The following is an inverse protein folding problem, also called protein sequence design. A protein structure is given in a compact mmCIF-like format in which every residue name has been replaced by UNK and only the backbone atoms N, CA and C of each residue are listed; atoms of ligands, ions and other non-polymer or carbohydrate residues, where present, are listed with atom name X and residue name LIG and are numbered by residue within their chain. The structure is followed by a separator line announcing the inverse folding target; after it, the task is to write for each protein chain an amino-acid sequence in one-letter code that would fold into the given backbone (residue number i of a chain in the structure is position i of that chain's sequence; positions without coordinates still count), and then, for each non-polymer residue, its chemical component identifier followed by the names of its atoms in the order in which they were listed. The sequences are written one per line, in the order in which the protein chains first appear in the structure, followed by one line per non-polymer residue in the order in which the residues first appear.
data_IF_307625730142
#
_entry.id   IF_307625730142
#
_cell.length_a   1.000
_cell.length_b   1.000
_cell.length_c   1.000
_cell.angle_alpha   90.00
_cell.angle_beta   90.00
_cell.angle_gamma   90.00
#
_symmetry.space_group_name_H-M   'P 1'
#
loop_
_entity.id
_entity.type
_entity.pdbx_description
1 polymer ?
#
# COMPACT_ATOMS: atom_id res chain seq x y z
N UNK A 1 28.95 -33.64 21.47
CA UNK A 1 29.45 -32.53 21.86
C UNK A 1 28.64 -31.46 20.67
N UNK A 2 28.43 -30.35 21.43
CA UNK A 2 27.69 -29.16 21.17
C UNK A 2 28.10 -28.72 19.08
N UNK A 3 29.60 -29.17 19.07
CA UNK A 3 29.59 -28.59 17.58
C UNK A 3 29.72 -29.76 16.36
N UNK A 4 29.50 -30.76 17.11
CA UNK A 4 29.04 -31.99 16.45
C UNK A 4 27.52 -32.10 16.17
N UNK A 5 26.47 -31.56 17.18
CA UNK A 5 25.22 -31.26 16.61
C UNK A 5 24.99 -30.28 15.94
N UNK A 6 25.93 -29.01 15.97
CA UNK A 6 25.63 -27.64 14.94
C UNK A 6 26.37 -27.84 13.88
N UNK A 7 27.31 -29.39 13.25
CA UNK A 7 27.54 -29.53 12.02
C UNK A 7 26.40 -30.04 11.02
N UNK A 8 26.19 -31.38 12.40
CA UNK A 8 24.88 -32.34 11.47
C UNK A 8 23.58 -31.10 11.19
N UNK A 9 23.29 -30.47 12.03
CA UNK A 9 22.17 -29.20 11.62
C UNK A 9 22.27 -28.26 10.63
N UNK A 10 23.85 -27.96 10.26
CA UNK A 10 24.18 -27.48 9.07
C UNK A 10 23.90 -27.91 7.47
N UNK A 11 24.14 -29.55 7.83
CA UNK A 11 24.11 -30.51 6.72
C UNK A 11 22.31 -30.21 5.94
N UNK A 12 21.69 -30.31 7.46
CA UNK A 12 20.29 -30.28 7.31
C UNK A 12 19.86 -29.08 6.61
N UNK A 13 20.52 -28.13 7.45
CA UNK A 13 19.85 -26.76 6.75
C UNK A 13 20.34 -26.23 5.29
N UNK A 14 21.43 -26.57 4.86
CA UNK A 14 22.20 -26.78 3.32
C UNK A 14 20.90 -27.74 2.60
N UNK A 15 21.07 -28.72 2.85
CA UNK A 15 19.59 -29.80 2.33
C UNK A 15 18.45 -29.03 1.51
N UNK A 16 18.05 -28.35 2.90
CA UNK A 16 16.55 -27.88 2.92
C UNK A 16 16.77 -26.61 2.09
N UNK A 17 17.77 -25.47 2.05
CA UNK A 17 17.98 -24.62 1.73
C UNK A 17 18.19 -24.80 -0.27
N UNK A 18 19.11 -25.74 -0.34
CA UNK A 18 18.99 -26.22 -1.70
C UNK A 18 17.74 -26.78 -2.50
N UNK A 19 17.08 -27.82 -1.19
CA UNK A 19 15.59 -28.01 -1.98
C UNK A 19 14.50 -26.61 -2.47
N UNK A 20 14.43 -25.91 -1.68
CA UNK A 20 13.56 -24.73 -1.69
C UNK A 20 14.25 -23.71 -2.81
N UNK A 21 15.62 -23.70 -3.27
CA UNK A 21 16.28 -22.68 -3.97
C UNK A 21 15.42 -22.94 -5.41
N UNK A 22 15.87 -24.59 -5.56
CA UNK A 22 15.36 -25.29 -6.50
C UNK A 22 13.67 -25.23 -6.96
N UNK A 23 13.01 -25.52 -5.87
CA UNK A 23 11.85 -24.67 -5.91
C UNK A 23 11.27 -23.76 -6.03
N UNK A 24 11.88 -22.88 -5.74
CA UNK A 24 11.97 -20.72 -6.09
C UNK A 24 11.92 -21.17 -7.72
N UNK A 25 13.73 -21.26 -8.40
CA UNK A 25 13.89 -21.02 -9.87
C UNK A 25 12.60 -22.01 -10.56
N UNK A 26 11.85 -23.32 -10.06
CA UNK A 26 11.18 -23.70 -10.81
C UNK A 26 9.53 -22.66 -11.06
N UNK A 27 9.46 -22.03 -9.86
CA UNK A 27 8.28 -20.83 -9.50
C UNK A 27 8.59 -20.11 -10.50
N UNK A 28 9.89 -19.25 -10.69
CA UNK A 28 10.25 -18.21 -11.33
C UNK A 28 10.15 -18.62 -12.55
N UNK A 29 10.46 -19.72 -13.38
CA UNK A 29 10.43 -20.15 -14.65
C UNK A 29 8.92 -20.35 -15.45
N UNK A 30 8.02 -20.65 -14.38
CA UNK A 30 6.71 -20.90 -14.53
C UNK A 30 6.05 -19.33 -14.86
N UNK A 31 6.90 -18.44 -13.67
CA UNK A 31 6.10 -17.10 -13.96
C UNK A 31 6.46 -16.36 -15.47
N UNK A 32 8.12 -16.87 -15.81
CA UNK A 32 8.74 -16.57 -16.77
C UNK A 32 7.37 -16.56 -18.15
N UNK A 33 6.73 -17.91 -18.14
CA UNK A 33 6.36 -18.81 -19.07
C UNK A 33 5.03 -18.10 -18.99
N UNK A 34 3.82 -17.63 -17.73
CA UNK A 34 2.89 -16.54 -18.03
C UNK A 34 3.06 -15.80 -18.19
N UNK A 35 3.91 -14.62 -18.10
CA UNK A 35 4.51 -13.22 -18.46
C UNK A 35 4.50 -13.46 -20.56
N UNK A 36 5.66 -14.34 -20.77
CA UNK A 36 5.75 -14.33 -21.95
C UNK A 36 4.26 -14.88 -22.75
N UNK A 37 4.10 -15.00 -22.16
CA UNK A 37 2.36 -15.96 -23.21
C UNK A 37 1.25 -15.25 -22.90
N UNK A 38 1.62 -13.71 -22.16
CA UNK A 38 0.31 -13.13 -21.74
C UNK A 38 -0.51 -13.49 -21.29
N UNK A 39 -0.83 -14.36 -19.91
CA UNK A 39 -1.58 -15.54 -19.31
C UNK A 39 -2.10 -15.04 -18.12
N UNK A 40 -1.70 -13.58 -17.69
CA UNK A 40 -1.82 -12.68 -17.04
C UNK A 40 -3.11 -12.29 -17.03
N UNK A 41 -3.29 -11.94 -17.89
CA UNK A 41 -4.87 -11.02 -18.77
C UNK A 41 -5.69 -12.06 -17.89
N UNK A 42 -6.31 -12.93 -18.42
CA UNK A 42 -7.39 -14.41 -18.62
C UNK A 42 -7.89 -14.14 -16.80
N UNK A 43 -7.20 -14.12 -15.79
CA UNK A 43 -7.25 -14.13 -14.41
C UNK A 43 -7.73 -13.22 -13.84
N UNK A 44 -7.75 -12.05 -14.47
CA UNK A 44 -8.35 -10.63 -14.01
C UNK A 44 -7.42 -10.01 -12.77
N UNK A 45 -6.47 -10.61 -13.17
CA UNK A 45 -5.27 -9.86 -12.32
C UNK A 45 -4.55 -8.71 -13.12
N UNK A 46 -4.11 -7.46 -12.54
CA UNK A 46 -3.72 -6.26 -12.76
C UNK A 46 -2.44 -6.28 -13.22
N UNK A 47 -1.66 -7.25 -12.87
CA UNK A 47 -0.09 -7.63 -13.40
C UNK A 47 0.37 -9.03 -13.06
N UNK A 48 1.65 -9.57 -13.20
CA UNK A 48 2.22 -10.73 -13.32
C UNK A 48 2.15 -10.82 -11.68
N UNK A 49 3.20 -9.48 -11.30
CA UNK A 49 3.26 -9.54 -9.81
C UNK A 49 2.18 -9.54 -8.86
N UNK A 50 1.20 -9.05 -9.68
CA UNK A 50 -0.04 -9.27 -8.42
C UNK A 50 -0.65 -10.35 -8.47
N UNK A 51 -0.73 -10.95 -9.71
CA UNK A 51 -1.32 -12.51 -9.90
C UNK A 51 -0.22 -13.50 -9.21
N UNK A 52 1.15 -13.63 -8.96
CA UNK A 52 2.13 -14.37 -8.04
C UNK A 52 1.50 -13.81 -6.92
N UNK A 53 1.56 -12.52 -6.47
CA UNK A 53 1.41 -12.41 -4.73
C UNK A 53 -0.10 -13.47 -4.12
N UNK A 54 -1.12 -12.96 -5.08
CA UNK A 54 -2.31 -13.44 -4.51
C UNK A 54 -2.29 -15.10 -4.48
N UNK A 55 -1.90 -15.95 -5.27
CA UNK A 55 -1.94 -17.04 -6.13
C UNK A 55 -1.15 -17.92 -5.36
N UNK A 56 0.10 -17.19 -4.60
CA UNK A 56 1.36 -17.88 -3.82
C UNK A 56 1.33 -17.57 -2.53
N UNK A 57 0.07 -16.70 -1.91
CA UNK A 57 0.11 -15.68 -0.78
C UNK A 57 1.14 -15.56 0.02
N UNK A 58 2.14 -14.59 -1.49
CA UNK A 58 3.29 -14.09 -1.04
C UNK A 58 2.83 -12.48 -0.67
N UNK A 59 3.90 -12.00 0.12
CA UNK A 59 4.11 -10.03 -0.19
C UNK A 59 4.41 -9.63 -1.54
N UNK A 60 4.07 -8.47 -1.61
CA UNK A 60 4.10 -7.85 -3.05
C UNK A 60 5.33 -8.23 -3.50
N UNK A 61 6.67 -7.51 -2.34
CA UNK A 61 7.86 -7.64 -2.50
C UNK A 61 8.51 -8.54 -3.22
N UNK A 62 8.21 -9.99 -2.43
CA UNK A 62 8.59 -11.28 -3.01
C UNK A 62 8.08 -12.08 -4.03
N UNK A 63 6.78 -11.04 -4.35
CA UNK A 63 6.11 -11.24 -5.89
C UNK A 63 6.83 -10.59 -7.23
N UNK A 64 7.53 -9.29 -6.56
CA UNK A 64 8.18 -8.55 -7.58
C UNK A 64 9.75 -8.87 -7.78
N UNK A 65 10.07 -9.50 -6.71
CA UNK A 65 11.55 -10.54 -7.03
C UNK A 65 11.45 -11.59 -7.82
N UNK A 66 10.64 -12.37 -7.40
CA UNK A 66 10.13 -13.24 -8.55
C UNK A 66 9.91 -12.92 -10.03
N UNK A 67 9.18 -12.21 -10.13
CA UNK A 67 8.77 -11.41 -11.49
C UNK A 67 9.91 -10.77 -12.20
N UNK A 68 10.78 -9.96 -11.44
CA UNK A 68 11.87 -9.54 -11.92
C UNK A 68 12.79 -10.69 -12.33
N UNK A 69 13.14 -11.25 -11.27
CA UNK A 69 13.88 -12.71 -11.93
C UNK A 69 13.45 -13.55 -13.46
N UNK A 70 12.31 -13.59 -12.99
CA UNK A 70 11.44 -13.84 -14.31
C UNK A 70 11.81 -13.51 -15.42
N UNK A 71 11.22 -12.29 -15.71
CA UNK A 71 11.45 -10.59 -16.78
C UNK A 71 12.93 -10.97 -17.51
N UNK A 72 14.29 -11.68 -16.66
CA UNK A 72 15.41 -11.76 -16.77
C UNK A 72 16.25 -12.73 -17.31
N UNK A 73 15.37 -13.85 -16.69
CA UNK A 73 15.87 -15.09 -16.91
C UNK A 73 17.06 -15.25 -18.07
N UNK A 74 16.50 -15.17 -19.25
CA UNK A 74 17.43 -15.01 -20.75
C UNK A 74 19.10 -14.50 -20.59
N UNK A 75 19.15 -13.30 -19.45
CA UNK A 75 19.87 -12.24 -19.77
C UNK A 75 21.25 -12.99 -18.69
N UNK A 76 20.89 -14.09 -17.82
CA UNK A 76 21.45 -14.52 -16.58
C UNK A 76 21.34 -16.21 -16.38
N UNK A 77 21.49 -17.07 -17.62
CA UNK A 77 21.51 -18.35 -17.84
C UNK A 77 22.45 -19.55 -16.91
N UNK A 78 22.87 -18.66 -16.38
CA UNK A 78 24.12 -19.66 -15.81
C UNK A 78 23.83 -19.21 -13.82
N UNK A 79 23.21 -18.22 -13.96
CA UNK A 79 22.48 -17.89 -12.44
C UNK A 79 21.58 -18.49 -12.18
N UNK A 80 20.77 -18.34 -13.30
CA UNK A 80 19.44 -19.07 -13.54
C UNK A 80 19.88 -21.19 -13.18
N UNK A 81 20.42 -21.37 -13.80
CA UNK A 81 21.02 -22.60 -13.52
C UNK A 81 21.51 -22.62 -12.17
N UNK A 82 22.03 -22.11 -11.77
CA UNK A 82 22.75 -22.10 -10.21
C UNK A 82 21.28 -22.13 -9.56
N UNK A 83 20.42 -21.36 -9.39
CA UNK A 83 19.06 -21.47 -8.60
C UNK A 83 18.46 -23.12 -8.80
N UNK A 84 18.19 -22.97 -10.26
CA UNK A 84 17.34 -24.68 -10.13
C UNK A 84 18.53 -25.78 -9.89
N UNK A 85 19.61 -25.89 -9.79
CA UNK A 85 20.24 -26.27 -8.89
C UNK A 85 20.62 -26.61 -7.42
N UNK A 86 19.74 -25.74 -6.96
CA UNK A 86 19.86 -25.31 -5.55
C UNK A 86 20.42 -24.47 -5.10
N UNK A 87 21.76 -23.94 -5.73
CA UNK A 87 22.97 -23.20 -5.13
C UNK A 87 22.71 -22.02 -5.10
N UNK A 88 22.08 -21.20 -5.24
CA UNK A 88 21.56 -20.00 -5.86
C UNK A 88 20.28 -19.62 -5.13
N UNK A 89 19.95 -18.64 -4.19
CA UNK A 89 18.99 -18.41 -3.78
C UNK A 89 18.19 -17.40 -4.59
N UNK A 90 16.76 -17.49 -4.39
CA UNK A 90 15.98 -16.47 -5.23
C UNK A 90 16.13 -14.80 -4.80
N UNK A 91 16.53 -14.32 -3.45
CA UNK A 91 16.92 -13.43 -2.97
C UNK A 91 18.70 -12.40 -3.72
N UNK A 92 19.45 -13.60 -3.88
CA UNK A 92 20.90 -13.29 -4.68
C UNK A 92 20.16 -13.19 -5.88
N UNK A 93 19.52 -14.26 -7.27
CA UNK A 93 19.08 -13.75 -8.30
C UNK A 93 18.45 -12.63 -8.26
N UNK A 94 17.99 -12.20 -7.29
CA UNK A 94 16.50 -10.80 -7.19
C UNK A 94 17.39 -9.30 -7.11
N UNK A 95 18.68 -9.59 -6.74
CA UNK A 95 19.81 -8.49 -6.68
C UNK A 95 20.27 -8.05 -7.84
N UNK A 96 20.94 -9.39 -8.76
CA UNK A 96 21.18 -9.36 -9.72
C UNK A 96 20.65 -9.24 -10.91
N UNK A 97 19.15 -9.75 -10.89
CA UNK A 97 18.56 -9.42 -12.32
C UNK A 97 17.82 -8.12 -12.13
N UNK A 98 18.07 -7.79 -10.67
CA UNK A 98 17.01 -6.35 -10.65
C UNK A 98 17.59 -5.10 -10.79
N UNK A 99 19.39 -5.11 -10.89
CA UNK A 99 20.22 -4.36 -11.38
C UNK A 99 21.85 -4.46 -12.07
N UNK A 100 22.33 -6.09 -12.41
CA UNK A 100 23.22 -6.16 -13.14
C UNK A 100 22.98 -5.96 -14.09
N UNK A 101 24.32 -5.69 -15.11
CA UNK A 101 24.52 -5.03 -16.47
C UNK A 101 24.38 -6.52 -17.43
N UNK A 102 24.06 -6.06 -18.39
CA UNK A 102 24.18 -7.42 -19.39
C UNK A 102 25.50 -7.92 -19.80
N UNK A 103 25.52 -8.92 -20.24
CA UNK A 103 26.64 -9.76 -19.87
C UNK A 103 27.73 -10.06 -18.82
N UNK A 104 26.71 -9.35 -17.46
CA UNK A 104 27.65 -9.89 -15.97
C UNK A 104 27.39 -11.46 -15.56
N UNK A 105 26.41 -12.27 -16.47
CA UNK A 105 26.23 -13.69 -15.85
C UNK A 105 27.79 -14.35 -15.56
N UNK A 106 28.16 -15.02 -15.87
CA UNK A 106 29.30 -15.29 -15.63
C UNK A 106 29.62 -15.03 -14.02
N UNK A 107 30.13 -13.75 -14.29
CA UNK A 107 30.78 -12.65 -13.20
C UNK A 107 29.74 -13.25 -12.04
N UNK A 108 28.38 -13.05 -11.87
CA UNK A 108 27.52 -13.11 -10.56
C UNK A 108 27.50 -14.66 -10.37
N UNK A 109 27.20 -15.34 -11.45
CA UNK A 109 27.16 -16.78 -10.99
C UNK A 109 28.27 -17.37 -10.16
N UNK A 110 29.85 -16.84 -10.50
CA UNK A 110 30.52 -17.36 -9.86
C UNK A 110 30.84 -16.39 -9.08
N UNK A 111 30.86 -15.01 -8.67
CA UNK A 111 31.00 -13.96 -7.45
C UNK A 111 29.33 -14.62 -5.63
N UNK A 112 28.45 -14.76 -6.84
CA UNK A 112 26.93 -15.58 -5.79
C UNK A 112 27.61 -16.62 -4.98
N UNK A 113 27.98 -17.47 -5.20
CA UNK A 113 28.60 -18.71 -4.88
C UNK A 113 29.20 -18.06 -3.14
N UNK A 114 29.98 -17.67 -3.37
CA UNK A 114 30.77 -17.58 -1.92
C UNK A 114 30.20 -15.96 -0.90
N UNK A 115 28.87 -14.92 -2.01
CA UNK A 115 28.71 -13.69 -1.66
C UNK A 115 27.33 -13.73 -0.69
N UNK A 116 27.41 -12.72 0.30
CA UNK A 116 26.45 -12.63 1.00
C UNK A 116 25.29 -11.36 -0.03
N UNK A 117 24.01 -11.47 -0.19
CA UNK A 117 23.60 -10.54 -0.78
C UNK A 117 23.86 -9.18 -0.37
N UNK A 118 23.90 -8.66 0.74
CA UNK A 118 24.81 -7.48 1.08
C UNK A 118 25.78 -7.60 0.33
N UNK A 119 26.72 -8.03 0.00
CA UNK A 119 28.08 -7.96 -0.81
C UNK A 119 27.28 -8.34 -2.50
N UNK A 120 25.98 -9.06 -3.04
CA UNK A 120 26.14 -8.85 -4.13
C UNK A 120 25.16 -7.45 -4.57
N UNK A 121 24.41 -6.86 -3.54
CA UNK A 121 23.95 -5.30 -3.64
C UNK A 121 25.13 -4.51 -3.95
N UNK A 122 26.43 -4.46 -3.08
CA UNK A 122 27.02 -3.73 -3.26
C UNK A 122 28.30 -3.66 -4.76
N UNK A 123 28.38 -4.88 -4.92
CA UNK A 123 28.93 -5.05 -6.39
C UNK A 123 28.08 -4.83 -7.00
N UNK A 124 26.61 -5.30 -7.35
CA UNK A 124 25.65 -4.58 -8.73
C UNK A 124 25.76 -3.17 -8.70
N UNK A 125 26.04 -2.63 -7.43
CA UNK A 125 25.35 -1.25 -7.12
C UNK A 125 26.84 -0.32 -7.90
N UNK A 126 28.11 -0.90 -7.39
CA UNK A 126 29.23 -0.03 -8.11
C UNK A 126 29.76 -1.00 -9.68
N UNK A 127 28.91 -1.41 -10.13
CA UNK A 127 28.92 -2.33 -11.42
C UNK A 127 28.91 -1.06 -11.83
N UNK A 128 30.05 -0.94 -13.25
CA UNK A 128 30.30 0.43 -14.47
C UNK A 128 28.97 0.26 -15.12
N UNK A 129 28.33 1.70 -14.85
CA UNK A 129 27.63 1.83 -15.89
C UNK A 129 27.63 3.17 -17.44
N UNK A 130 27.04 3.03 -18.44
CA UNK A 130 27.21 4.26 -18.90
C UNK A 130 26.20 5.38 -18.12
N UNK A 131 27.08 6.62 -18.63
CA UNK A 131 26.16 7.90 -17.25
C UNK A 131 24.56 7.15 -17.73
N UNK A 132 23.67 7.45 -17.40
CA UNK A 132 22.19 7.34 -16.86
C UNK A 132 22.37 8.58 -17.83
N UNK A 133 20.63 8.73 -18.33
CA UNK A 133 20.50 9.88 -18.94
C UNK A 133 20.24 10.77 -17.66
N UNK A 134 20.15 12.45 -17.94
CA UNK A 134 19.64 13.18 -16.88
C UNK A 134 18.68 12.75 -16.19
N UNK A 135 18.45 12.42 -15.02
CA UNK A 135 17.36 12.04 -14.48
C UNK A 135 16.44 13.39 -14.27
N UNK A 136 14.86 13.10 -15.21
CA UNK A 136 14.49 13.72 -14.80
C UNK A 136 13.94 14.68 -13.29
N UNK A 137 13.87 15.43 -12.98
CA UNK A 137 13.76 16.71 -11.84
C UNK A 137 12.75 15.64 -11.06
N UNK A 138 13.43 15.43 -9.91
CA UNK A 138 12.12 14.31 -8.71
C UNK A 138 10.96 15.50 -8.86
N UNK A 139 9.53 14.78 -8.93
CA UNK A 139 8.75 15.11 -9.17
C UNK A 139 8.11 15.25 -7.39
N UNK A 140 7.19 16.51 -7.39
CA UNK A 140 6.57 16.45 -6.29
C UNK A 140 5.86 15.51 -5.50
N UNK A 141 5.98 14.95 -4.49
CA UNK A 141 5.44 13.59 -4.13
C UNK A 141 5.04 13.91 -2.56
N UNK A 142 3.41 13.22 -1.98
CA UNK A 142 3.30 13.37 -0.87
C UNK A 142 2.94 11.38 -0.06
N UNK A 143 3.79 11.15 0.53
CA UNK A 143 3.38 9.83 1.25
C UNK A 143 2.79 9.73 2.94
N UNK A 144 1.94 8.78 3.04
CA UNK A 144 1.83 8.79 4.38
C UNK A 144 1.75 7.40 4.51
N UNK A 145 2.22 7.01 5.98
CA UNK A 145 2.26 5.81 6.72
C UNK A 145 1.75 5.63 8.36
N UNK A 146 1.13 4.83 8.45
CA UNK A 146 -0.03 5.14 9.75
C UNK A 146 0.24 4.24 10.50
N UNK A 147 1.06 3.42 11.56
CA UNK A 147 1.05 2.48 12.65
C UNK A 147 -0.12 2.92 14.03
N UNK A 148 0.20 1.83 14.81
CA UNK A 148 -1.00 1.77 16.07
C UNK A 148 -0.76 3.34 16.76
N UNK A 149 0.88 3.83 16.78
CA UNK A 149 0.89 5.15 17.67
C UNK A 149 0.94 6.89 17.18
N UNK A 150 1.22 6.53 16.26
CA UNK A 150 1.25 7.48 14.91
C UNK A 150 1.46 7.46 13.39
N UNK A 151 1.11 9.02 12.62
CA UNK A 151 1.47 9.00 11.49
C UNK A 151 2.31 9.49 10.78
N UNK A 152 3.28 9.29 9.89
CA UNK A 152 3.93 9.74 9.25
C UNK A 152 3.78 9.92 8.27
N UNK A 153 4.32 11.12 7.94
CA UNK A 153 4.21 12.13 6.37
C UNK A 153 5.72 12.54 5.80
N UNK A 154 5.94 11.84 4.40
CA UNK A 154 6.87 11.82 4.16
C UNK A 154 6.35 13.03 2.65
N UNK A 155 7.25 14.19 2.68
CA UNK A 155 6.87 15.10 1.74
C UNK A 155 8.63 15.35 0.54
N UNK A 156 8.10 15.06 -0.64
CA UNK A 156 9.50 15.38 -0.93
C UNK A 156 9.21 16.55 -2.47
N UNK A 157 10.14 17.52 -2.15
CA UNK A 157 9.53 18.95 -2.87
C UNK A 157 10.83 19.47 -3.92
N UNK A 158 10.87 19.48 -5.26
CA UNK A 158 11.84 20.36 -5.72
C UNK A 158 12.52 21.66 -4.30
N UNK A 159 14.16 21.57 -5.20
CA UNK A 159 14.46 23.23 -4.34
C UNK A 159 14.14 24.30 -4.23
N UNK A 160 13.34 24.40 -5.11
CA UNK A 160 12.14 26.18 -5.09
C UNK A 160 11.18 25.83 -3.99
N UNK A 161 9.96 25.18 -4.47
CA UNK A 161 9.06 24.88 -3.80
C UNK A 161 9.29 24.35 -2.24
N UNK A 162 10.49 23.63 -2.07
CA UNK A 162 10.96 23.46 -0.75
C UNK A 162 11.59 24.68 0.27
N UNK A 163 11.84 25.48 -0.37
CA UNK A 163 12.38 27.03 -0.13
C UNK A 163 11.31 27.67 0.49
N UNK A 164 9.99 27.23 -0.81
CA UNK A 164 8.39 27.74 0.13
C UNK A 164 8.01 27.70 1.11
N UNK A 165 8.12 26.17 1.29
CA UNK A 165 7.18 25.79 2.81
C UNK A 165 8.37 25.66 3.68
N UNK A 166 9.81 25.93 3.70
CA UNK A 166 10.52 26.47 4.69
C UNK A 166 9.88 27.65 5.10
N UNK A 167 9.95 28.63 4.16
CA UNK A 167 9.56 30.20 4.23
C UNK A 167 8.62 30.10 5.16
N UNK A 168 7.52 29.65 4.47
CA UNK A 168 6.35 29.64 5.64
C UNK A 168 6.08 28.99 6.75
N UNK A 169 6.73 27.93 6.71
CA UNK A 169 7.11 27.46 8.23
C UNK A 169 7.87 28.01 9.47
N UNK A 170 8.50 28.48 8.59
CA UNK A 170 9.75 29.88 9.70
C UNK A 170 8.67 30.94 9.76
N UNK A 171 8.13 31.40 9.45
CA UNK A 171 7.07 32.56 9.48
C UNK A 171 6.49 32.21 9.97
N UNK A 172 5.75 31.29 10.49
CA UNK A 172 4.61 30.76 11.68
C UNK A 172 5.35 30.84 13.25
N UNK A 173 6.47 29.96 13.02
CA UNK A 173 7.38 29.61 14.20
C UNK A 173 7.74 30.91 14.71
N UNK A 174 8.22 31.55 14.01
CA UNK A 174 8.66 33.59 14.07
C UNK A 174 7.46 33.85 15.04
N UNK A 175 6.35 33.96 14.38
CA UNK A 175 4.98 34.53 15.07
C UNK A 175 4.25 33.79 16.43
N UNK A 176 4.67 32.30 16.65
CA UNK A 176 4.47 31.85 17.85
C UNK A 176 5.64 32.21 18.92
N UNK A 177 6.84 32.14 18.29
CA UNK A 177 7.82 32.50 19.51
C UNK A 177 7.63 34.12 20.17
N UNK A 178 7.42 34.80 18.89
CA UNK A 178 7.10 36.63 19.55
C UNK A 178 5.90 36.64 20.32
N UNK A 179 4.66 35.87 20.19
CA UNK A 179 3.76 35.60 21.07
C UNK A 179 4.20 34.79 22.42
N UNK A 180 5.16 33.89 22.35
CA UNK A 180 5.62 33.53 23.73
C UNK A 180 6.20 34.36 24.08
N UNK A 181 7.39 34.63 24.01
CA UNK A 181 8.14 36.18 24.26
C UNK A 181 6.85 37.56 25.15
N UNK A 182 5.54 37.89 24.33
CA UNK A 182 4.79 38.66 24.85
C UNK A 182 4.26 37.98 26.16
N UNK A 183 3.71 36.78 26.02
CA UNK A 183 3.01 36.22 27.47
C UNK A 183 4.02 35.78 28.44
N UNK A 184 5.25 35.49 28.57
CA UNK A 184 5.66 35.17 29.31
C UNK A 184 6.43 36.60 30.70
N UNK A 185 6.76 37.38 29.44
CA UNK A 185 6.77 38.46 30.45
C UNK A 185 8.13 38.75 31.00
N UNK A 186 8.73 39.48 31.91
CA UNK A 186 10.05 39.56 32.37
C UNK A 186 9.81 38.89 33.83
N UNK A 187 9.13 38.31 34.08
CA UNK A 187 9.08 36.63 35.02
C UNK A 187 9.75 35.80 34.61
N UNK A 188 10.86 35.48 35.18
CA UNK A 188 11.60 34.27 35.14
C UNK A 188 10.50 32.98 35.83
N UNK A 189 9.43 32.73 35.37
CA UNK A 189 8.54 31.59 36.82
C UNK A 189 9.49 30.42 35.98
N UNK A 190 9.37 29.24 36.77
CA UNK A 190 9.83 27.93 36.67
C UNK A 190 8.72 27.14 36.06
N UNK A 191 7.57 27.81 35.64
CA UNK A 191 6.33 27.23 35.31
C UNK A 191 5.70 27.37 34.07
N UNK A 192 6.63 28.30 33.06
CA UNK A 192 6.51 28.56 32.02
C UNK A 192 6.57 27.75 30.78
N UNK A 193 5.53 27.69 30.16
CA UNK A 193 5.44 26.94 29.17
C UNK A 193 6.59 26.50 27.99
N UNK A 194 6.94 25.61 27.42
CA UNK A 194 8.18 25.16 26.41
C UNK A 194 8.45 25.96 25.44
N UNK A 195 8.71 26.64 24.87
CA UNK A 195 9.43 27.31 23.61
C UNK A 195 8.54 26.63 22.78
N UNK A 196 8.29 26.88 21.98
CA UNK A 196 6.95 26.84 20.54
C UNK A 196 8.42 26.15 19.67
N UNK A 197 8.02 24.61 19.41
CA UNK A 197 8.79 24.04 18.71
C UNK A 197 8.06 24.15 16.60
N UNK A 198 8.81 23.23 16.01
CA UNK A 198 8.80 23.43 14.51
C UNK A 198 7.42 22.26 14.61
N UNK A 199 6.46 21.79 15.38
CA UNK A 199 5.36 20.92 14.81
C UNK A 199 4.34 21.92 15.03
N UNK A 200 4.42 22.39 16.36
CA UNK A 200 3.45 23.71 16.37
C UNK A 200 3.17 24.63 15.44
N UNK A 201 4.37 25.39 14.84
CA UNK A 201 4.87 26.48 13.70
C UNK A 201 3.86 25.55 12.57
N UNK A 202 4.06 24.18 12.34
CA UNK A 202 3.44 23.19 10.76
C UNK A 202 2.05 22.91 11.57
N UNK A 203 1.32 23.01 12.82
CA UNK A 203 0.06 22.68 13.14
C UNK A 203 -0.61 23.57 12.59
N UNK A 204 -0.04 25.33 12.75
CA UNK A 204 -0.13 26.74 12.57
C UNK A 204 -0.54 27.30 11.57
N UNK A 205 0.42 26.59 10.41
CA UNK A 205 0.54 26.54 8.79
C UNK A 205 -0.68 26.11 8.33
N UNK A 206 -0.76 24.32 8.76
CA UNK A 206 -2.20 24.07 8.35
C UNK A 206 -3.65 24.46 9.10
N UNK A 207 -3.61 24.76 9.75
CA UNK A 207 -5.06 25.72 10.97
C UNK A 207 -5.23 27.47 9.75
N UNK A 208 -3.78 27.55 9.36
CA UNK A 208 -4.41 28.84 8.77
C UNK A 208 -4.59 28.63 7.23
N UNK A 209 -4.56 27.61 6.55
CA UNK A 209 -4.94 27.02 5.32
C UNK A 209 -6.00 27.31 5.30
N UNK A 210 -6.87 26.45 6.54
CA UNK A 210 -8.34 26.02 6.92
C UNK A 210 -9.63 27.35 6.94
N UNK A 211 -8.84 28.34 7.83
CA UNK A 211 -9.46 29.80 7.91
C UNK A 211 -9.87 30.18 6.61
N UNK A 212 -8.53 30.59 5.62
CA UNK A 212 -8.30 31.19 4.63
C UNK A 212 -9.35 30.51 3.27
N UNK A 213 -9.52 28.90 3.26
CA UNK A 213 -10.52 27.88 2.45
C UNK A 213 -12.47 28.31 2.84
N UNK A 214 -12.46 28.46 3.95
CA UNK A 214 -13.39 28.40 4.51
C UNK A 214 -13.95 29.69 4.05
N UNK A 215 -13.55 30.81 4.17
CA UNK A 215 -13.72 32.14 3.75
C UNK A 215 -13.89 32.19 2.18
N UNK A 216 -13.31 31.42 1.55
CA UNK A 216 -13.42 31.52 0.21
C UNK A 216 -15.11 30.94 -0.40
N UNK A 217 -15.20 29.77 -0.01
CA UNK A 217 -16.19 29.09 -0.32
C UNK A 217 -17.18 28.91 0.71
N UNK A 218 -18.09 29.48 1.04
CA UNK A 218 -19.19 29.44 1.82
C UNK A 218 -20.27 28.63 1.59
N UNK A 219 -20.17 28.16 0.32
CA UNK A 219 -20.66 26.94 0.12
C UNK A 219 -20.52 25.50 -0.24
N UNK A 220 -18.89 25.62 0.21
CA UNK A 220 -18.13 24.37 0.29
C UNK A 220 -18.33 23.31 1.26
N UNK A 221 -18.09 22.16 0.78
CA UNK A 221 -17.81 21.16 2.36
C UNK A 221 -16.59 21.41 2.54
N UNK A 222 -16.88 21.80 4.36
CA UNK A 222 -15.58 22.13 5.50
C UNK A 222 -14.50 21.02 4.92
N UNK A 223 -13.68 20.85 5.61
CA UNK A 223 -12.31 20.08 5.81
C UNK A 223 -13.12 19.27 6.90
N UNK A 224 -13.27 17.65 6.92
CA UNK A 224 -14.10 17.12 8.02
C UNK A 224 -12.82 16.08 8.34
N UNK A 225 -12.51 16.08 9.71
CA UNK A 225 -12.07 14.50 10.10
C UNK A 225 -13.17 13.91 10.67
N UNK A 226 -12.91 12.70 9.92
CA UNK A 226 -14.18 11.51 10.12
C UNK A 226 -13.51 10.55 11.42
N UNK A 227 -14.07 10.34 12.57
CA UNK A 227 -14.25 9.92 13.80
C UNK A 227 -15.16 8.79 13.67
N UNK A 228 -14.39 7.12 13.72
CA UNK A 228 -15.74 6.23 14.10
C UNK A 228 -15.84 6.35 15.96
N UNK A 229 -17.25 6.25 16.27
CA UNK A 229 -17.05 6.01 18.04
C UNK A 229 -18.12 4.71 17.75
N UNK A 230 -18.02 3.56 18.69
CA UNK A 230 -18.47 2.40 18.86
C UNK A 230 -19.56 3.26 19.88
N UNK A 231 -20.74 2.83 20.30
CA UNK A 231 -21.58 3.16 21.22
C UNK A 231 -21.90 2.87 22.47
N UNK A 232 -20.95 1.37 22.43
CA UNK A 232 -21.31 0.23 23.12
C UNK A 232 -19.66 0.18 24.13
N UNK A 233 -18.98 0.87 23.65
CA UNK A 233 -17.24 0.37 23.86
C UNK A 233 -16.88 2.05 23.98
N UNK A 234 -15.95 2.38 24.71
CA UNK A 234 -15.46 3.53 25.11
C UNK A 234 -13.79 3.87 23.68
N UNK A 235 -14.23 3.38 22.89
CA UNK A 235 -13.42 2.96 21.42
C UNK A 235 -14.00 4.06 20.30
N UNK A 236 -12.74 4.89 19.93
CA UNK A 236 -12.65 5.33 18.72
C UNK A 236 -11.46 5.34 17.62
N UNK A 237 -11.80 5.72 16.18
CA UNK A 237 -10.84 5.36 15.28
C UNK A 237 -10.80 6.26 14.58
N UNK A 238 -9.99 7.35 13.52
CA UNK A 238 -10.16 7.93 12.56
C UNK A 238 -10.63 6.33 11.29
N UNK A 239 -11.48 7.52 10.15
CA UNK A 239 -11.80 7.11 8.74
C UNK A 239 -10.47 6.53 8.23
N UNK A 240 -10.75 5.20 8.12
CA UNK A 240 -9.12 4.38 7.57
C UNK A 240 -8.15 4.86 7.99
N UNK A 241 -8.32 4.79 9.16
CA UNK A 241 -6.96 5.16 10.32
C UNK A 241 -7.17 4.39 11.52
N UNK A 242 -5.93 4.86 12.57
CA UNK A 242 -5.12 3.85 13.25
C UNK A 242 -6.37 4.30 14.46
N UNK A 243 -6.52 3.32 15.54
CA UNK A 243 -7.21 3.79 16.52
C UNK A 243 -7.06 4.91 17.20
N UNK A 244 -7.89 5.67 17.80
CA UNK A 244 -7.45 7.15 18.89
C UNK A 244 -7.31 6.69 20.44
N UNK A 245 -6.20 7.05 20.88
CA UNK A 245 -6.37 6.89 22.68
C UNK A 245 -7.40 8.04 23.37
N UNK A 246 -7.80 7.65 24.30
CA UNK A 246 -9.18 8.45 25.13
C UNK A 246 -8.87 9.47 25.16
N UNK A 247 -7.45 10.57 25.14
CA UNK A 247 -7.03 11.46 25.34
C UNK A 247 -8.02 12.37 23.99
N UNK A 248 -7.31 11.76 23.19
CA UNK A 248 -7.49 12.22 21.33
C UNK A 248 -9.05 12.06 20.95
N UNK A 249 -9.47 10.77 21.33
CA UNK A 249 -11.09 10.54 21.33
C UNK A 249 -11.62 12.07 21.96
N UNK A 250 -11.50 12.00 22.95
CA UNK A 250 -12.28 13.28 24.02
C UNK A 250 -12.40 14.42 23.22
N UNK A 251 -10.88 15.18 22.82
CA UNK A 251 -10.62 16.42 21.94
C UNK A 251 -11.27 16.45 20.83
N UNK A 252 -11.41 15.32 20.10
CA UNK A 252 -12.16 15.02 18.88
C UNK A 252 -13.27 15.35 18.47
N UNK A 253 -13.58 14.77 19.71
CA UNK A 253 -15.26 14.74 19.46
C UNK A 253 -15.98 16.02 20.48
N UNK A 254 -14.89 16.81 21.16
CA UNK A 254 -15.75 18.22 22.03
C UNK A 254 -16.59 19.04 21.14
N UNK A 255 -16.38 19.45 20.08
CA UNK A 255 -16.99 19.97 19.28
C UNK A 255 -16.91 19.73 17.88
N UNK A 256 -17.74 18.06 18.13
CA UNK A 256 -17.97 17.44 16.61
C UNK A 256 -19.45 17.33 16.14
N UNK A 257 -19.59 17.95 14.90
CA UNK A 257 -20.87 17.50 14.30
C UNK A 257 -20.84 15.90 13.87
N UNK A 258 -21.76 15.50 14.75
CA UNK A 258 -22.47 13.69 14.22
C UNK A 258 -22.69 13.42 12.57
N UNK A 259 -22.43 12.78 12.00
CA UNK A 259 -23.57 12.11 11.19
C UNK A 259 -23.70 10.91 11.85
N UNK A 260 -24.76 10.15 11.29
CA UNK A 260 -25.20 9.38 12.13
C UNK A 260 -25.12 7.96 11.10
N UNK A 261 -24.43 6.84 10.82
CA UNK A 261 -24.95 5.80 10.03
C UNK A 261 -25.34 4.76 10.94
N UNK A 262 -25.76 3.51 10.61
CA UNK A 262 -26.08 2.33 11.08
C UNK A 262 -25.10 1.00 10.94
N UNK A 263 -24.67 0.29 12.27
CA UNK A 263 -23.70 -0.80 12.22
C UNK A 263 -24.65 -1.92 12.35
N UNK A 264 -24.17 -3.00 12.18
CA UNK A 264 -24.26 -4.09 12.91
C UNK A 264 -23.13 -5.16 12.57
N UNK A 265 -22.74 -5.87 14.02
CA UNK A 265 -21.50 -6.21 14.28
C UNK A 265 -20.40 -5.78 13.39
N UNK A 266 -20.25 -4.50 13.68
CA UNK A 266 -18.71 -3.49 12.59
C UNK A 266 -19.48 -3.47 11.45
N UNK A 267 -20.46 -3.70 10.98
CA UNK A 267 -20.54 -3.94 9.40
C UNK A 267 -22.01 -2.59 9.29
N UNK A 268 -21.68 -1.70 8.63
CA UNK A 268 -22.16 -0.83 7.91
C UNK A 268 -23.53 -1.02 7.40
N UNK A 269 -24.94 -0.70 7.58
CA UNK A 269 -26.00 -1.65 7.21
C UNK A 269 -26.86 -0.67 6.48
N UNK A 270 -26.78 1.00 6.77
CA UNK A 270 -27.33 1.93 5.95
C UNK A 270 -26.91 3.65 6.40
N UNK A 271 -27.18 4.09 5.43
CA UNK A 271 -26.59 6.05 5.65
C UNK A 271 -27.95 6.95 5.25
N UNK A 272 -29.14 5.91 4.79
CA UNK A 272 -29.99 7.03 4.15
C UNK A 272 -30.00 7.12 2.84
N UNK A 273 -30.59 7.38 1.98
CA UNK A 273 -31.41 7.02 0.21
C UNK A 273 -31.08 7.69 -1.02
N UNK A 274 -31.26 7.61 -1.97
CA UNK A 274 -31.69 7.23 -3.34
C UNK A 274 -31.87 8.45 -3.51
N UNK A 275 -30.38 8.52 -4.44
CA UNK A 275 -30.18 8.92 -5.96
C UNK A 275 -28.77 8.23 -6.37
N UNK A 276 -29.43 8.40 -7.50
CA UNK A 276 -27.92 7.67 -8.29
C UNK A 276 -26.28 7.76 -8.06
N UNK A 277 -26.72 9.16 -7.58
CA UNK A 277 -25.19 9.67 -7.05
C UNK A 277 -25.02 9.20 -5.64
N UNK A 278 -24.01 8.57 -5.64
CA UNK A 278 -23.51 7.77 -3.97
C UNK A 278 -23.03 9.20 -3.62
N UNK A 279 -24.14 9.59 -2.58
CA UNK A 279 -23.29 10.48 -1.71
C UNK A 279 -22.36 10.06 -0.61
N UNK A 280 -21.55 11.44 -0.21
CA UNK A 280 -20.84 10.98 0.86
C UNK A 280 -20.54 10.11 2.26
N UNK A 281 -21.85 10.06 2.91
CA UNK A 281 -22.09 9.20 3.81
C UNK A 281 -21.98 8.02 3.36
N UNK A 282 -22.49 7.69 2.49
CA UNK A 282 -22.87 6.02 1.59
C UNK A 282 -20.95 6.12 1.23
N UNK A 283 -20.50 6.91 0.84
CA UNK A 283 -19.20 6.64 0.20
C UNK A 283 -18.27 6.52 1.32
N UNK A 284 -18.07 7.02 2.61
CA UNK A 284 -17.77 6.75 3.56
C UNK A 284 -18.01 5.70 4.41
N UNK A 285 -18.82 4.88 4.09
CA UNK A 285 -19.35 3.69 4.75
C UNK A 285 -18.75 1.92 3.72
N UNK A 286 -19.29 2.46 2.18
CA UNK A 286 -18.31 1.83 1.49
C UNK A 286 -16.85 1.70 1.91
N UNK A 287 -16.32 2.66 1.73
CA UNK A 287 -15.03 2.82 2.08
C UNK A 287 -14.44 2.07 3.37
N UNK A 288 -15.39 2.42 4.62
CA UNK A 288 -15.49 1.73 6.09
C UNK A 288 -15.12 -0.43 5.68
N UNK A 289 -16.43 -0.59 4.76
CA UNK A 289 -16.41 -1.91 4.47
C UNK A 289 -15.49 -2.66 3.80
N UNK A 290 -15.40 -1.98 2.99
CA UNK A 290 -14.17 -2.29 1.90
C UNK A 290 -13.10 -1.74 2.04
N UNK A 291 -12.23 -1.28 2.59
CA UNK A 291 -10.89 -0.58 2.10
C UNK A 291 -9.86 -1.08 0.71
N UNK A 292 -10.58 -1.29 0.05
CA UNK A 292 -9.82 -2.52 -1.14
C UNK A 292 -10.82 -2.44 -2.06
N UNK A 293 -10.20 -2.69 -3.35
CA UNK A 293 -10.98 -3.15 -4.72
C UNK A 293 -11.68 -4.60 -4.39
N UNK A 294 -12.76 -4.51 -4.52
CA UNK A 294 -13.48 -5.88 -3.82
C UNK A 294 -13.46 -7.42 -4.95
N UNK A 295 -12.50 -7.01 -6.32
CA UNK A 295 -12.04 -8.26 -6.94
C UNK A 295 -11.00 -9.40 -5.97
N UNK A 296 -10.76 -10.31 -5.84
CA UNK A 296 -10.39 -11.21 -5.16
C UNK A 296 -9.30 -10.58 -5.74
N UNK A 297 -7.99 -10.23 -4.82
CA UNK A 297 -6.53 -10.61 -5.39
C UNK A 297 -6.24 -9.26 -5.88
N UNK A 298 -7.12 -7.94 -6.00
CA UNK A 298 -6.66 -7.01 -6.61
C UNK A 298 -6.00 -6.15 -5.86
N UNK A 299 -6.29 -6.12 -4.05
CA UNK A 299 -5.44 -5.72 -2.96
C UNK A 299 -5.21 -3.62 -3.56
N UNK A 300 -6.16 -3.40 -4.02
CA UNK A 300 -5.92 -1.55 -4.37
C UNK A 300 -7.24 -1.28 -3.99
N UNK A 301 -5.82 -0.17 -3.34
CA UNK A 301 -6.60 0.88 -2.23
C UNK A 301 -7.24 2.28 -2.41
N UNK A 302 -6.68 2.65 -3.55
CA UNK A 302 -6.66 3.79 -3.95
C UNK A 302 -7.74 4.03 -5.64
N UNK A 303 -8.19 5.19 -5.42
CA UNK A 303 -8.84 5.85 -6.58
C UNK A 303 -10.13 4.59 -6.84
N UNK A 304 -10.55 4.07 -5.97
CA UNK A 304 -12.06 3.27 -5.95
C UNK A 304 -13.16 3.63 -6.55
N UNK A 305 -13.70 3.40 -7.18
CA UNK A 305 -15.12 3.39 -7.29
C UNK A 305 -16.25 2.68 -7.15
N UNK A 306 -17.04 3.21 -6.79
CA UNK A 306 -18.25 2.54 -5.83
C UNK A 306 -19.16 2.30 -6.95
N UNK A 307 -19.46 0.88 -7.39
CA UNK A 307 -20.31 0.37 -8.46
C UNK A 307 -21.08 -0.43 -7.72
N UNK A 308 -22.49 -0.60 -8.69
CA UNK A 308 -23.77 -0.98 -8.13
C UNK A 308 -23.27 -2.63 -8.34
N UNK A 309 -23.99 -3.43 -8.01
CA UNK A 309 -23.45 -5.44 -8.65
C UNK A 309 -25.18 -5.22 -9.35
N UNK A 310 -26.38 -5.25 -8.90
CA UNK A 310 -27.26 -4.75 -9.80
C UNK A 310 -27.20 -3.45 -10.33
N UNK A 311 -27.24 -3.49 -11.43
CA UNK A 311 -26.96 -2.02 -12.01
C UNK A 311 -28.54 -0.90 -11.80
N UNK A 312 -27.78 0.16 -11.93
CA UNK A 312 -28.61 1.22 -11.74
C UNK A 312 -29.96 1.07 -12.70
N UNK A 313 -29.65 0.78 -13.98
CA UNK A 313 -30.83 0.85 -14.84
C UNK A 313 -31.94 -0.23 -15.43
N UNK A 314 -31.22 -1.49 -14.31
CA UNK A 314 -31.64 -2.56 -14.32
C UNK A 314 -32.57 -2.73 -12.82
N UNK A 315 -32.71 -1.28 -12.01
CA UNK A 315 -33.74 -1.11 -10.94
C UNK A 315 -32.45 -1.47 -10.01
N UNK A 316 -31.08 -1.58 -9.70
CA UNK A 316 -30.65 -1.56 -8.62
C UNK A 316 -30.53 -0.48 -8.16
N UNK A 317 -30.60 -0.54 -6.53
CA UNK A 317 -31.03 0.85 -5.61
C UNK A 317 -29.23 1.39 -5.31
N UNK A 318 -29.46 2.15 -5.10
CA UNK A 318 -28.03 2.93 -4.62
C UNK A 318 -28.12 2.76 -2.54
N UNK A 319 -27.90 1.45 -2.42
CA UNK A 319 -27.81 1.20 -1.28
C UNK A 319 -26.50 0.40 -0.83
N UNK A 320 -26.25 0.39 0.34
CA UNK A 320 -25.22 -0.25 0.94
C UNK A 320 -24.59 -1.96 -0.05
N UNK A 321 -25.97 -2.82 0.21
CA UNK A 321 -26.23 -4.10 0.17
C UNK A 321 -25.69 -4.30 -1.24
N UNK A 322 -25.95 -3.10 -2.24
CA UNK A 322 -26.03 -3.34 -3.67
C UNK A 322 -24.80 -2.78 -4.23
N UNK A 323 -23.97 -1.82 -3.58
CA UNK A 323 -22.83 -1.03 -4.04
C UNK A 323 -21.55 -2.06 -3.36
N UNK A 324 -20.61 -1.81 -4.44
CA UNK A 324 -19.04 -2.26 -3.94
C UNK A 324 -18.16 -1.66 -4.56
N UNK A 325 -16.97 -1.20 -3.60
CA UNK A 325 -15.54 -0.87 -4.38
C UNK A 325 -14.95 -1.07 -5.41
N UNK A 326 -14.63 -0.83 -6.45
CA UNK A 326 -13.58 -1.51 -7.57
C UNK A 326 -12.69 -0.18 -8.04
N UNK A 327 -11.75 -1.12 -8.54
CA UNK A 327 -10.77 -0.29 -9.02
C UNK A 327 -11.01 0.04 -10.64
N UNK A 328 -10.60 1.73 -10.84
CA UNK A 328 -10.89 1.79 -12.45
C UNK A 328 -10.45 0.72 -13.63
N UNK A 329 -9.67 -0.32 -12.80
CA UNK A 329 -9.02 -1.07 -13.99
C UNK A 329 -10.04 -2.57 -13.93
N UNK A 330 -10.68 -2.50 -12.81
CA UNK A 330 -11.68 -3.73 -12.53
C UNK A 330 -13.27 -3.72 -13.00
N UNK A 331 -13.33 -2.26 -12.79
CA UNK A 331 -14.55 -1.33 -13.30
C UNK A 331 -14.87 -1.63 -14.34
N UNK A 332 -13.68 -0.69 -15.57
CA UNK A 332 -13.41 -1.28 -17.15
C UNK A 332 -13.90 -3.24 -17.06
N UNK A 333 -12.83 -3.82 -16.83
CA UNK A 333 -13.31 -4.90 -17.32
C UNK A 333 -14.61 -5.61 -17.05
N UNK A 334 -14.80 -4.99 -16.27
CA UNK A 334 -16.67 -5.39 -15.66
C UNK A 334 -17.50 -5.16 -16.61
N UNK A 335 -17.50 -3.59 -17.22
CA UNK A 335 -18.27 -3.42 -18.48
C UNK A 335 -17.78 -3.96 -19.63
N UNK A 336 -16.70 -4.07 -19.78
CA UNK A 336 -16.14 -5.12 -21.22
C UNK A 336 -16.88 -6.68 -21.15
N UNK A 337 -17.30 -7.26 -19.80
CA UNK A 337 -17.94 -8.69 -19.85
C UNK A 337 -16.72 -9.27 -19.47
N UNK A 338 -15.17 -9.11 -19.48
CA UNK A 338 -14.05 -9.96 -19.05
C UNK A 338 -14.23 -10.52 -17.60
N UNK A 339 -14.64 -9.77 -16.78
CA UNK A 339 -15.30 -10.40 -15.53
C UNK A 339 -16.75 -9.87 -15.00
N UNK A 340 -17.54 -10.50 -14.25
CA UNK A 340 -18.73 -10.35 -14.20
C UNK A 340 -18.96 -10.42 -12.41
N UNK A 341 -19.10 -9.13 -11.78
CA UNK A 341 -19.29 -8.95 -10.33
C UNK A 341 -20.73 -9.75 -10.02
N UNK A 342 -21.52 -10.24 -9.13
CA UNK A 342 -22.75 -10.95 -9.07
C UNK A 342 -22.77 -11.01 -7.45
N UNK A 343 -24.27 -11.27 -7.24
CA UNK A 343 -24.81 -11.53 -6.27
C UNK A 343 -24.93 -9.76 -4.93
N UNK A 344 -24.76 -9.86 -4.12
CA UNK A 344 -24.78 -8.57 -2.92
C UNK A 344 -23.34 -8.20 -2.20
N UNK A 345 -23.35 -7.16 -1.72
CA UNK A 345 -22.56 -7.03 -1.16
C UNK A 345 -22.05 -7.50 -0.20
N UNK A 346 -22.68 -8.59 0.54
CA UNK A 346 -22.10 -9.40 1.75
C UNK A 346 -21.91 -11.20 0.89
N UNK A 347 -22.42 -11.40 0.17
CA UNK A 347 -22.09 -12.17 -0.72
C UNK A 347 -21.99 -12.54 -2.16
N UNK A 348 -20.71 -11.80 -2.51
CA UNK A 348 -19.86 -11.06 -3.53
C UNK A 348 -19.90 -12.57 -4.72
N UNK A 349 -20.02 -12.72 -5.70
CA UNK A 349 -19.35 -13.26 -6.60
C UNK A 349 -18.55 -12.54 -7.59
N UNK A 350 -17.44 -13.06 -7.93
CA UNK A 350 -16.41 -12.29 -9.30
C UNK A 350 -16.14 -13.56 -10.38
N UNK A 351 -16.72 -13.71 -11.65
CA UNK A 351 -15.97 -14.70 -11.98
C UNK A 351 -15.42 -13.92 -13.50
N UNK A 352 -15.05 -15.52 -14.01
CA UNK A 352 -14.03 -14.29 -15.81
C UNK A 352 -14.61 -14.64 -16.73
N UNK A 353 -14.65 -14.05 -17.57
CA UNK A 353 -15.45 -14.24 -19.58
C UNK A 353 -15.64 -15.75 -19.24
N UNK A 354 -14.76 -16.58 -18.90
CA UNK A 354 -15.66 -18.47 -18.98
C UNK A 354 -16.22 -18.86 -17.68
N UNK A 355 -17.22 -17.73 -16.87
CA UNK A 355 -17.61 -18.39 -15.65
C UNK A 355 -17.04 -18.73 -14.53
N UNK A 356 -15.70 -18.97 -14.43
CA UNK A 356 -15.04 -19.82 -13.37
C UNK A 356 -14.88 -18.20 -12.02
N UNK A 357 -15.03 -19.06 -11.04
CA UNK A 357 -15.43 -18.30 -10.10
C UNK A 357 -14.19 -17.89 -9.56
N UNK A 358 -13.52 -16.68 -9.41
CA UNK A 358 -12.23 -15.87 -9.12
C UNK A 358 -12.01 -16.26 -7.40
N UNK A 359 -11.49 -17.06 -7.41
CA UNK A 359 -11.51 -17.74 -5.50
C UNK A 359 -10.28 -16.75 -4.94
N UNK A 360 -10.37 -15.98 -3.56
CA UNK A 360 -9.62 -15.40 -2.90
C UNK A 360 -8.43 -16.41 -2.40
N UNK A 361 -8.34 -17.23 -2.44
CA UNK A 361 -7.64 -18.66 -1.83
C UNK A 361 -5.83 -18.45 -2.61
N UNK A 362 -5.30 -18.50 -2.14
CA UNK A 362 -3.52 -19.32 -2.45
C UNK A 362 -3.91 -20.39 -3.31
N UNK A 363 -3.35 -21.07 -4.18
CA UNK A 363 -2.98 -22.38 -4.57
C UNK A 363 -2.21 -23.29 -4.02
N UNK A 364 -1.70 -22.64 -3.08
CA UNK A 364 -0.63 -23.51 -2.17
C UNK A 364 -1.62 -24.64 -1.36
N UNK A 365 -1.20 -25.62 -1.91
CA UNK A 365 -1.78 -27.16 -1.20
C UNK A 365 -0.41 -28.30 0.06
N UNK A 366 -0.53 -28.73 0.64
CA UNK A 366 0.47 -29.72 1.19
C UNK A 366 0.65 -30.61 -0.03
N UNK A 367 2.04 -30.61 0.01
CA UNK A 367 2.85 -31.83 -1.17
C UNK A 367 1.86 -33.20 -0.88
N UNK A 368 1.58 -34.21 -1.75
CA UNK A 368 0.86 -35.13 -2.32
C UNK A 368 1.92 -36.44 -1.90
#
# INVERSE_FOLDING_TARGET
MPKDRLAELFEELAELAGQRNAVDGRIVEIVAEIDRDGLCGITGARSVSALVAWKLGLSSTTAHTITTVAGRLAEFPLCAAGMAEGRLSLDQLGVIAGRAGEGSDEHYAEFARCATVNQLRTAVRLEPRPKPDPRPAPSSAISKTSNEESTTWRITLPHSEAATFEAALSCHREALIAQWKRDRGDSASETAPPMPDTVEAFLRLVEAGWDVEATARPHSAHTTVVVHLDVDKPAAALHLGPWLSEAERQYLTCDATCEVWFERDGQPIGAGRTTRQINRRLRRALEHRHPTCAVPGCGATRGLHAHHVRHWEDGGLTELINLVLVCPYHHRMHHRGLITISGDATDLTVTDEAGQTLGAASLARPPT
#
